data_IF_509428143716
#
_entry.id   IF_509428143716
#
_cell.length_a   1.000
_cell.length_b   1.000
_cell.length_c   1.000
_cell.angle_alpha   90.00
_cell.angle_beta   90.00
_cell.angle_gamma   90.00
#
_symmetry.space_group_name_H-M   'P 1'
#
loop_
_entity.id
_entity.type
_entity.pdbx_description
1 polymer ?
#
# COMPACT_ATOMS: atom_id res chain seq x y z
N UNK A 1 -7.81 -0.81 -3.47
CA UNK A 1 -6.67 -1.26 -3.74
C UNK A 1 -6.98 -3.06 -4.09
N UNK A 2 -6.90 -3.66 -2.96
CA UNK A 2 -7.02 -5.07 -2.36
C UNK A 2 -8.21 -5.68 -3.28
N UNK A 3 -9.37 -5.39 -2.99
CA UNK A 3 -10.70 -5.79 -3.17
C UNK A 3 -10.81 -5.34 -4.68
N UNK A 4 -10.59 -4.37 -5.38
CA UNK A 4 -10.27 -4.27 -6.85
C UNK A 4 -9.56 -5.22 -7.31
N UNK A 5 -8.47 -5.77 -7.12
CA UNK A 5 -7.74 -6.68 -7.46
C UNK A 5 -8.41 -8.14 -7.21
N UNK A 6 -9.02 -8.83 -6.06
CA UNK A 6 -9.81 -9.70 -6.10
C UNK A 6 -11.04 -9.96 -7.01
N UNK A 7 -11.33 -8.62 -7.40
CA UNK A 7 -12.43 -8.26 -8.36
C UNK A 7 -12.03 -8.16 -9.46
N UNK A 8 -10.89 -8.66 -10.10
CA UNK A 8 -10.50 -8.28 -11.77
C UNK A 8 -10.70 -6.99 -12.09
N UNK A 9 -11.03 -5.85 -11.49
CA UNK A 9 -11.08 -4.64 -11.59
C UNK A 9 -10.06 -4.00 -12.82
N UNK A 10 -10.25 -3.41 -13.95
CA UNK A 10 -9.64 -2.78 -14.88
C UNK A 10 -7.89 -2.15 -13.97
N UNK A 11 -6.93 -2.20 -14.24
CA UNK A 11 -5.65 -1.96 -13.12
C UNK A 11 -5.55 -0.04 -14.11
N UNK A 12 -5.99 0.18 -14.78
CA UNK A 12 -6.23 1.50 -15.58
C UNK A 12 -7.21 2.20 -14.70
N UNK A 13 -7.95 1.79 -14.55
CA UNK A 13 -9.24 2.36 -13.42
C UNK A 13 -8.47 2.43 -11.93
N UNK A 14 -7.97 1.16 -11.50
CA UNK A 14 -7.51 1.31 -10.01
C UNK A 14 -6.64 2.18 -9.69
N UNK A 15 -5.65 2.53 -11.18
CA UNK A 15 -4.67 3.39 -11.38
C UNK A 15 -5.21 4.96 -11.26
N UNK A 16 -6.38 5.07 -11.86
CA UNK A 16 -6.60 6.60 -11.91
C UNK A 16 -7.72 6.93 -10.57
N UNK A 17 -8.03 5.93 -10.32
CA UNK A 17 -8.79 6.49 -8.48
C UNK A 17 -7.50 6.20 -7.23
N UNK A 18 -6.72 5.81 -7.40
CA UNK A 18 -5.45 5.89 -6.42
C UNK A 18 -4.71 7.27 -6.31
N UNK A 19 -4.51 7.46 -8.18
CA UNK A 19 -4.10 9.27 -8.43
C UNK A 19 -4.77 10.49 -8.10
N UNK A 20 -6.48 10.08 -8.02
CA UNK A 20 -7.15 11.09 -8.04
C UNK A 20 -6.67 11.17 -6.52
N UNK A 21 -7.05 10.57 -5.79
CA UNK A 21 -6.76 10.10 -3.77
C UNK A 21 -5.64 10.98 -3.59
N UNK A 22 -4.46 10.55 -3.82
CA UNK A 22 -3.21 10.80 -3.70
C UNK A 22 -2.58 12.29 -4.18
N UNK A 23 -3.44 12.99 -5.36
CA UNK A 23 -3.73 14.00 -5.21
C UNK A 23 -4.62 15.29 -4.79
N UNK A 24 -5.86 14.87 -4.53
CA UNK A 24 -6.54 15.53 -3.47
C UNK A 24 -5.92 15.58 -2.01
N UNK A 25 -5.29 14.36 -0.98
CA UNK A 25 -4.19 14.72 -0.15
C UNK A 25 -3.00 15.75 -0.11
N UNK A 26 -2.46 15.43 -1.38
CA UNK A 26 -0.96 16.23 -1.73
C UNK A 26 -1.63 17.59 -1.52
N UNK A 27 -2.74 18.28 -2.71
CA UNK A 27 -2.87 19.40 -2.50
C UNK A 27 -3.27 20.28 -1.58
N UNK A 28 -3.76 18.96 -0.37
CA UNK A 28 -4.17 19.93 0.94
C UNK A 28 -2.87 19.82 1.96
N UNK A 29 -1.22 19.42 1.47
CA UNK A 29 0.06 19.50 1.80
C UNK A 29 0.31 18.18 3.22
N UNK A 30 -1.08 17.18 2.69
CA UNK A 30 -1.00 15.80 3.19
C UNK A 30 0.28 14.94 3.38
N UNK A 31 1.10 14.65 3.70
CA UNK A 31 2.51 13.15 3.83
C UNK A 31 1.46 12.20 3.40
N UNK A 32 1.98 11.68 2.55
CA UNK A 32 1.08 10.58 1.91
C UNK A 32 2.04 9.33 2.54
N UNK A 33 1.92 8.30 3.18
CA UNK A 33 2.67 6.70 2.88
C UNK A 33 1.70 5.81 1.87
N UNK A 34 1.98 5.30 0.95
CA UNK A 34 1.64 4.62 0.29
C UNK A 34 1.87 3.18 0.39
N UNK A 35 1.11 2.51 0.83
CA UNK A 35 0.95 1.04 1.24
C UNK A 35 0.75 0.20 -0.16
N UNK A 36 1.21 -0.62 -0.41
CA UNK A 36 0.95 -1.25 -2.14
C UNK A 36 0.42 -2.98 -1.95
N UNK A 37 -0.23 -3.01 -2.88
CA UNK A 37 -0.96 -4.10 -3.01
C UNK A 37 -0.44 -5.36 -3.96
N UNK A 38 -0.47 -6.36 -3.57
CA UNK A 38 0.01 -7.23 -5.13
C UNK A 38 -1.06 -8.39 -5.24
N UNK A 39 -1.50 -8.98 -6.18
CA UNK A 39 -2.20 -10.15 -6.69
C UNK A 39 -1.38 -11.08 -6.91
N UNK A 40 -2.01 -12.55 -6.36
CA UNK A 40 -1.19 -13.74 -7.05
C UNK A 40 -1.50 -13.72 -7.97
N UNK A 41 -0.93 -14.90 -8.90
CA UNK A 41 -1.19 -15.58 -10.61
C UNK A 41 -2.49 -15.70 -10.54
N UNK A 42 -3.16 -16.15 -9.88
CA UNK A 42 -4.75 -16.80 -9.93
C UNK A 42 -5.81 -16.01 -10.86
N UNK A 43 -5.56 -14.52 -11.23
CA UNK A 43 -6.15 -14.29 -12.60
C UNK A 43 -5.66 -13.68 -13.59
N UNK A 44 -4.64 -14.18 -14.22
CA UNK A 44 -3.81 -14.59 -15.05
C UNK A 44 -2.73 -13.70 -15.22
N UNK A 45 -1.91 -14.19 -16.30
CA UNK A 45 -0.75 -13.12 -16.08
C UNK A 45 -0.74 -11.68 -16.97
N UNK A 46 -1.18 -11.54 -17.71
CA UNK A 46 -1.94 -9.90 -18.02
C UNK A 46 -2.15 -9.48 -16.83
N UNK A 47 -3.39 -9.56 -16.21
CA UNK A 47 -4.08 -8.89 -15.30
C UNK A 47 -3.09 -8.98 -14.01
N UNK A 48 -2.33 -9.63 -13.48
CA UNK A 48 -1.38 -9.51 -12.42
C UNK A 48 -0.51 -8.87 -12.57
N UNK A 49 0.13 -9.02 -13.56
CA UNK A 49 1.21 -8.10 -13.81
C UNK A 49 0.60 -6.54 -14.22
N UNK A 50 -0.02 -6.14 -14.87
CA UNK A 50 -0.16 -4.70 -14.55
C UNK A 50 -0.80 -3.99 -13.67
N UNK A 51 -1.61 -4.91 -12.72
CA UNK A 51 -2.14 -4.33 -11.02
C UNK A 51 -0.69 -4.29 -10.21
N UNK A 52 0.03 -5.10 -10.13
CA UNK A 52 1.06 -5.38 -9.35
C UNK A 52 2.38 -3.90 -9.98
N UNK A 53 2.09 -3.71 -11.12
CA UNK A 53 3.01 -2.12 -11.36
C UNK A 53 1.96 -0.97 -11.09
N UNK A 54 0.95 -0.94 -10.91
CA UNK A 54 0.12 0.29 -10.32
C UNK A 54 0.82 0.72 -9.54
N UNK A 55 0.88 0.32 -8.29
CA UNK A 55 1.35 0.90 -6.94
C UNK A 55 3.31 1.45 -7.21
N UNK A 56 3.83 0.61 -7.21
CA UNK A 56 5.33 0.64 -7.72
C UNK A 56 5.60 2.24 -8.59
N UNK A 57 4.76 2.52 -9.84
CA UNK A 57 4.82 3.28 -10.81
C UNK A 57 3.98 4.72 -10.35
N UNK A 58 2.88 4.86 -9.72
CA UNK A 58 2.47 5.76 -8.65
C UNK A 58 3.37 6.29 -7.60
N UNK A 59 3.72 5.39 -6.85
CA UNK A 59 4.47 5.73 -5.92
C UNK A 59 6.15 6.97 -6.36
N UNK A 60 6.54 6.23 -7.57
CA UNK A 60 7.79 6.95 -8.03
C UNK A 60 7.62 7.84 -8.84
N UNK A 61 6.59 8.30 -9.82
CA UNK A 61 5.80 9.50 -10.01
C UNK A 61 5.23 10.52 -9.58
N UNK A 62 4.89 10.24 -8.35
CA UNK A 62 4.18 11.19 -7.16
C UNK A 62 5.35 11.33 -5.99
N UNK A 63 6.08 10.69 -5.88
CA UNK A 63 7.68 10.89 -5.01
C UNK A 63 6.81 10.30 -3.53
N UNK A 64 5.92 9.27 -3.51
CA UNK A 64 5.52 8.78 -2.79
C UNK A 64 6.36 8.27 -1.77
N UNK A 65 6.00 8.05 0.06
CA UNK A 65 6.91 7.58 0.73
C UNK A 65 5.98 5.79 0.86
N UNK A 66 6.97 4.84 0.14
CA UNK A 66 6.12 3.84 -0.47
C UNK A 66 6.53 2.46 0.43
N UNK A 67 5.34 1.85 1.19
CA UNK A 67 6.05 -0.06 1.42
C UNK A 67 5.46 -0.44 0.07
N UNK A 68 6.48 -1.44 -0.40
CA UNK A 68 6.06 -1.88 -1.45
C UNK A 68 4.66 -3.33 -1.26
N UNK A 69 4.80 -4.21 -0.10
CA UNK A 69 3.03 -4.78 -0.08
C UNK A 69 2.96 -4.57 1.28
N UNK A 70 1.90 -4.21 1.45
CA UNK A 70 1.48 -4.01 2.94
C UNK A 70 0.98 -5.46 3.84
N UNK A 71 1.02 -6.82 3.04
CA UNK A 71 1.05 -8.02 3.99
C UNK A 71 2.28 -8.77 3.42
N UNK A 72 3.46 -7.90 3.53
CA UNK A 72 4.72 -8.69 3.30
C UNK A 72 5.03 -9.47 4.72
N UNK A 73 5.02 -11.06 4.67
CA UNK A 73 5.49 -11.56 5.53
C UNK A 73 4.21 -12.50 6.24
N UNK A 74 2.81 -11.33 6.11
CA UNK A 74 1.28 -12.13 6.64
C UNK A 74 0.56 -12.83 5.52
N UNK A 75 1.22 -12.44 4.24
CA UNK A 75 0.11 -13.12 3.04
C UNK A 75 0.22 -14.35 2.98
N UNK A 76 -1.04 -15.94 3.04
CA UNK A 76 -0.82 -16.59 2.98
C UNK A 76 -0.35 -17.57 3.94
N UNK A 77 -0.09 -16.66 4.98
CA UNK A 77 0.37 -17.24 6.50
C UNK A 77 -0.26 -18.31 7.12
N UNK A 78 -0.94 -19.42 7.34
CA UNK A 78 -2.13 -20.05 8.12
C UNK A 78 -2.00 -18.97 9.57
N UNK A 79 -0.83 -19.24 10.06
CA UNK A 79 -0.42 -18.94 11.90
C UNK A 79 -0.82 -17.21 11.67
N UNK A 80 -1.28 -16.81 10.77
CA UNK A 80 -0.58 -15.00 11.16
C UNK A 80 -2.66 -14.47 9.94
N UNK A 81 -3.13 -15.26 9.48
CA UNK A 81 -4.57 -14.90 8.91
C UNK A 81 -5.51 -15.83 9.96
N UNK A 82 -6.89 -15.50 9.91
CA UNK A 82 -8.07 -16.10 10.20
C UNK A 82 -8.54 -16.99 9.28
N UNK A 83 -9.67 -18.46 9.63
CA UNK A 83 -9.62 -19.38 8.77
C UNK A 83 -10.12 -19.10 6.83
N UNK A 84 -10.73 -18.20 7.06
CA UNK A 84 -10.68 -17.49 5.35
C UNK A 84 -8.79 -17.65 4.90
N UNK A 85 -8.15 -17.27 5.23
CA UNK A 85 -6.78 -17.34 5.12
C UNK A 85 -6.55 -15.81 4.13
N UNK A 86 -7.03 -14.71 4.30
CA UNK A 86 -6.91 -13.69 3.45
C UNK A 86 -6.70 -12.47 4.77
N UNK A 87 -7.81 -12.57 5.71
CA UNK A 87 -7.86 -11.39 6.80
C UNK A 87 -6.59 -11.82 8.17
N UNK A 88 -6.03 -11.03 8.74
CA UNK A 88 -4.93 -11.13 8.95
C UNK A 88 -5.77 -11.28 10.55
N UNK A 89 -4.93 -12.08 11.55
CA UNK A 89 -5.53 -12.13 12.83
C UNK A 89 -3.96 -10.83 13.73
N UNK A 90 -4.82 -11.01 14.91
CA UNK A 90 -4.02 -10.22 15.90
C UNK A 90 -2.59 -10.01 15.87
N UNK A 91 -2.26 -11.60 16.21
CA UNK A 91 -0.65 -11.80 15.69
C UNK A 91 0.08 -11.28 13.77
N UNK A 92 -1.41 -11.25 13.17
CA UNK A 92 -0.61 -10.87 11.65
C UNK A 92 -0.74 -9.24 11.58
N UNK A 93 -1.83 -8.71 12.58
CA UNK A 93 -1.54 -7.10 12.73
C UNK A 93 -0.27 -6.76 13.24
N UNK A 94 -0.11 -7.32 14.23
CA UNK A 94 1.22 -6.91 14.78
C UNK A 94 2.59 -6.88 14.13
N UNK A 95 2.71 -7.76 12.99
CA UNK A 95 3.73 -8.15 12.22
C UNK A 95 3.17 -6.89 10.54
N UNK A 96 2.42 -6.56 10.22
CA UNK A 96 2.04 -5.75 9.53
C UNK A 96 2.43 -4.01 9.95
N UNK A 97 1.75 -3.80 11.35
CA UNK A 97 2.57 -2.65 12.41
C UNK A 97 4.01 -2.95 12.23
N UNK A 98 4.58 -3.51 12.43
CA UNK A 98 5.95 -3.69 12.52
C UNK A 98 6.51 -2.95 11.02
N UNK A 99 6.62 -3.59 10.13
CA UNK A 99 6.46 -3.97 8.58
C UNK A 99 6.26 -2.09 8.38
N UNK A 100 5.21 -1.67 8.27
CA UNK A 100 4.47 -0.26 8.61
C UNK A 100 5.58 0.56 9.17
N UNK A 101 5.66 0.85 10.62
CA UNK A 101 6.11 1.76 11.36
C UNK A 101 7.50 2.60 10.64
N UNK A 102 8.38 2.14 9.84
CA UNK A 102 9.73 2.69 9.66
C UNK A 102 8.95 3.63 8.36
N UNK A 103 7.79 3.53 7.84
CA UNK A 103 7.59 4.65 6.98
C UNK A 103 6.56 5.43 7.04
N UNK A 104 5.71 5.55 8.43
CA UNK A 104 4.87 6.42 9.52
C UNK A 104 6.28 6.90 10.07
N UNK A 105 7.30 6.86 10.51
CA UNK A 105 8.15 7.61 11.12
C UNK A 105 8.93 8.23 10.04
N UNK A 106 9.63 7.81 8.92
CA UNK A 106 9.54 8.72 7.87
C UNK A 106 8.66 10.15 7.71
N UNK A 107 7.54 9.58 7.60
CA UNK A 107 6.57 10.82 7.17
C UNK A 107 6.62 11.33 8.60
N UNK A 108 6.52 11.05 9.75
CA UNK A 108 6.20 11.73 11.06
C UNK A 108 7.57 13.14 10.97
N UNK A 109 8.72 12.49 10.51
CA UNK A 109 10.13 13.21 10.40
C UNK A 109 9.96 14.54 9.27
N UNK A 110 9.21 14.10 8.01
CA UNK A 110 8.77 15.18 6.97
C UNK A 110 8.07 15.99 7.48
N UNK A 111 6.82 16.05 8.50
CA UNK A 111 6.15 16.42 9.34
C UNK A 111 7.01 17.93 9.57
N UNK A 112 7.93 17.15 10.84
CA UNK A 112 8.92 17.93 12.12
C UNK A 112 9.64 18.79 10.79
N UNK A 113 10.13 18.28 9.93
CA UNK A 113 11.07 19.51 8.96
C UNK A 113 10.45 20.58 8.45
N UNK A 114 9.01 20.40 7.98
CA UNK A 114 7.55 20.98 6.95
C UNK A 114 7.27 22.53 8.22
N UNK A 115 6.98 21.89 9.65
CA UNK A 115 7.04 22.78 10.61
C UNK A 115 8.23 23.56 11.58
N UNK A 116 9.60 23.47 10.76
CA UNK A 116 10.40 23.99 11.30
C UNK A 116 10.79 23.34 12.84
N UNK A 117 10.00 22.46 13.44
CA UNK A 117 10.53 21.27 14.52
C UNK A 117 11.96 20.47 14.38
N UNK A 118 12.87 21.16 14.91
CA UNK A 118 14.17 19.85 14.39
C UNK A 118 14.16 18.86 15.26
N UNK A 119 14.20 17.55 14.98
CA UNK A 119 13.99 15.97 15.51
C UNK A 119 15.08 16.12 17.09
#
# INVERSE_FOLDING_TARGET
>A
GANDGLRGIDPGLVRSNLEKIIAMLQEKGIIVVFAGMRMAWNLGPGYTSGFNQVYPEIAAEKKLIFMPFFLEGVATNPSLNIDDGLHPNPQGYAVIVNNLLPFVKQALAEVAKGQGVEP
#
